data_IF_864501062237
#
_entry.id   IF_864501062237
#
_cell.length_a   1.000
_cell.length_b   1.000
_cell.length_c   1.000
_cell.angle_alpha   90.00
_cell.angle_beta   90.00
_cell.angle_gamma   90.00
#
_symmetry.space_group_name_H-M   'P 1'
#
loop_
_entity.id
_entity.type
_entity.pdbx_description
1 polymer ?
#
# COMPACT_ATOMS: atom_id res chain seq x y z
N UNK A 1 -24.99 -14.86 -13.75
CA UNK A 1 -24.53 -14.97 -11.99
C UNK A 1 -23.27 -14.63 -13.31
N UNK A 2 -22.36 -13.50 -13.22
CA UNK A 2 -20.90 -12.11 -14.01
C UNK A 2 -20.04 -13.00 -12.62
N UNK A 3 -19.11 -13.48 -13.01
CA UNK A 3 -18.00 -13.39 -11.53
C UNK A 3 -17.60 -12.12 -12.03
N UNK A 4 -17.37 -11.01 -11.46
CA UNK A 4 -17.04 -10.29 -11.36
C UNK A 4 -15.60 -10.13 -10.90
N UNK A 5 -14.48 -10.07 -12.08
CA UNK A 5 -13.11 -9.98 -11.71
C UNK A 5 -12.87 -9.45 -10.42
N UNK A 6 -13.11 -8.88 -9.43
CA UNK A 6 -12.96 -8.08 -8.61
C UNK A 6 -11.47 -8.07 -8.52
N UNK A 7 -10.71 -7.31 -9.09
CA UNK A 7 -9.04 -7.08 -8.31
C UNK A 7 -8.65 -6.01 -7.18
N UNK A 8 -8.04 -6.66 -6.54
CA UNK A 8 -7.77 -5.61 -5.18
C UNK A 8 -6.27 -5.38 -5.22
N UNK A 9 -5.60 -4.17 -4.68
CA UNK A 9 -4.82 -3.96 -4.72
C UNK A 9 -4.33 -3.80 -2.87
N UNK A 10 -3.27 -4.48 -2.10
CA UNK A 10 -3.14 -5.08 -0.42
C UNK A 10 -2.19 -4.06 -0.50
N UNK A 11 -2.20 -3.02 -0.32
CA UNK A 11 -0.82 -1.89 0.29
C UNK A 11 -0.26 -2.78 1.81
N UNK A 12 1.11 -2.92 1.66
CA UNK A 12 1.26 -3.68 3.22
C UNK A 12 2.18 -3.13 3.73
N UNK A 13 1.90 -1.83 4.95
CA UNK A 13 3.30 -1.52 5.80
C UNK A 13 4.00 -2.49 6.62
N UNK A 14 5.29 -2.17 6.49
CA UNK A 14 5.97 -2.88 7.56
C UNK A 14 5.66 -1.86 8.81
N UNK A 15 4.83 -1.90 9.22
CA UNK A 15 4.02 -1.91 11.05
C UNK A 15 3.32 -2.82 11.61
N UNK A 16 3.32 -2.79 12.79
CA UNK A 16 2.48 -3.75 13.30
C UNK A 16 1.46 -3.31 13.65
N UNK A 17 0.29 -3.23 13.31
CA UNK A 17 -1.21 -2.86 14.19
C UNK A 17 -1.14 -2.04 15.50
N UNK A 18 -0.69 -2.88 16.26
CA UNK A 18 -0.74 -2.68 17.51
C UNK A 18 0.77 -1.52 17.83
N UNK A 19 1.23 -1.42 16.49
CA UNK A 19 2.37 -0.39 17.06
C UNK A 19 2.71 0.42 16.16
N UNK A 20 2.72 2.15 16.70
CA UNK A 20 3.69 3.25 15.51
C UNK A 20 2.37 4.21 14.99
N UNK A 21 1.25 3.30 14.59
CA UNK A 21 0.01 4.75 14.25
C UNK A 21 -1.09 5.37 15.18
N UNK A 22 -1.26 4.28 16.16
CA UNK A 22 -2.05 4.30 17.31
C UNK A 22 -1.27 5.80 18.18
N UNK A 23 0.22 5.75 18.55
CA UNK A 23 1.21 6.54 18.92
C UNK A 23 1.62 8.15 18.51
N UNK A 24 1.54 8.01 17.07
CA UNK A 24 1.65 9.70 16.15
C UNK A 24 1.26 10.54 16.68
N UNK A 25 0.69 10.98 18.02
CA UNK A 25 0.12 11.78 18.48
C UNK A 25 0.70 12.59 19.40
N UNK A 26 1.71 11.54 20.08
CA UNK A 26 2.39 11.95 21.91
C UNK A 26 4.29 12.05 21.86
N UNK A 27 5.25 11.59 20.54
CA UNK A 27 6.11 11.59 20.87
C UNK A 27 6.96 11.63 19.29
N UNK A 28 6.80 12.96 18.78
CA UNK A 28 7.54 13.50 17.65
C UNK A 28 9.35 14.50 18.56
N UNK A 29 9.48 13.90 20.07
CA UNK A 29 10.62 14.58 20.83
C UNK A 29 11.14 13.22 21.92
N UNK A 30 10.94 11.82 21.33
CA UNK A 30 12.08 10.83 21.78
C UNK A 30 12.39 10.06 20.54
N UNK A 31 13.71 10.21 20.53
CA UNK A 31 14.39 9.07 20.48
C UNK A 31 13.91 7.91 19.09
N UNK A 32 14.27 7.75 17.98
CA UNK A 32 14.92 6.55 17.54
C UNK A 32 15.39 5.37 17.89
N UNK A 33 13.76 4.65 18.40
CA UNK A 33 13.68 3.39 19.24
C UNK A 33 14.50 2.64 17.86
N UNK A 34 15.11 2.77 17.05
CA UNK A 34 15.96 1.54 16.00
C UNK A 34 15.29 0.24 16.40
N UNK A 35 15.17 -0.80 15.35
CA UNK A 35 14.20 -1.99 15.48
C UNK A 35 12.87 -1.87 15.03
N UNK A 36 12.75 -1.11 13.82
CA UNK A 36 12.82 -2.48 12.75
C UNK A 36 12.44 -1.08 11.19
N UNK A 37 13.32 -1.22 10.52
CA UNK A 37 13.40 -0.61 9.09
C UNK A 37 12.22 0.35 8.70
N UNK A 38 12.64 1.44 8.90
CA UNK A 38 11.91 2.64 8.65
C UNK A 38 10.99 2.12 7.09
N UNK A 39 9.50 2.27 7.65
CA UNK A 39 8.47 1.51 7.12
C UNK A 39 8.76 2.93 5.50
N UNK A 40 9.57 2.66 4.17
CA UNK A 40 9.61 3.70 3.19
C UNK A 40 8.33 3.97 2.56
N UNK A 41 7.35 3.19 2.53
CA UNK A 41 6.09 3.22 2.35
C UNK A 41 5.11 4.43 3.05
N UNK A 42 5.29 4.57 4.39
CA UNK A 42 4.76 5.12 5.34
C UNK A 42 5.59 6.53 5.41
N UNK A 43 6.91 6.61 4.78
CA UNK A 43 7.78 8.06 4.69
C UNK A 43 6.82 8.66 3.73
N UNK A 44 6.85 7.85 2.59
CA UNK A 44 6.38 8.52 0.90
C UNK A 44 4.89 8.93 0.68
N UNK A 45 4.05 8.20 1.94
CA UNK A 45 2.42 8.31 1.86
C UNK A 45 2.02 9.36 2.89
N UNK A 46 2.96 9.24 4.30
CA UNK A 46 2.26 9.71 5.31
C UNK A 46 3.35 11.45 5.44
N UNK A 47 3.13 12.43 5.73
CA UNK A 47 3.70 13.46 6.20
C UNK A 47 3.72 13.78 7.76
N UNK A 48 4.21 15.07 8.28
CA UNK A 48 4.20 15.80 9.39
C UNK A 48 2.49 15.60 10.22
N UNK A 49 1.02 15.85 9.73
CA UNK A 49 0.47 15.91 9.92
C UNK A 49 -0.85 14.48 9.49
N UNK A 50 0.07 13.40 8.89
CA UNK A 50 -0.86 12.38 9.01
C UNK A 50 -0.94 11.57 6.86
N UNK A 51 -1.71 11.35 6.76
CA UNK A 51 -1.66 10.85 5.15
C UNK A 51 -1.42 11.64 3.98
N UNK A 52 -0.86 12.00 3.22
CA UNK A 52 -0.75 13.18 2.34
C UNK A 52 -1.85 12.97 1.62
N UNK A 53 -2.22 14.20 1.04
CA UNK A 53 -3.55 14.45 0.31
C UNK A 53 -3.24 14.01 -1.17
N UNK A 54 -2.27 13.82 -1.60
CA UNK A 54 -1.54 13.45 -2.61
C UNK A 54 -1.66 11.64 -3.23
N UNK A 55 -1.63 11.28 -2.11
CA UNK A 55 -1.62 10.16 -2.22
C UNK A 55 -2.99 9.63 -1.86
N UNK A 56 -3.74 9.97 -1.04
CA UNK A 56 -5.20 9.87 -1.01
C UNK A 56 -5.96 10.24 -1.76
N UNK A 57 -5.75 11.41 -2.86
CA UNK A 57 -6.26 11.76 -4.03
C UNK A 57 -6.22 10.73 -5.26
N UNK A 58 -4.55 10.36 -5.23
CA UNK A 58 -4.36 9.28 -6.15
C UNK A 58 -5.12 7.73 -6.18
N UNK A 59 -5.28 7.90 -5.08
CA UNK A 59 -6.03 6.09 -4.52
C UNK A 59 -7.38 6.62 -5.02
N UNK A 60 -7.69 8.05 -4.45
CA UNK A 60 -9.16 8.20 -4.77
C UNK A 60 -9.42 8.18 -6.01
N UNK A 61 -8.75 8.66 -6.86
CA UNK A 61 -8.85 8.97 -8.53
C UNK A 61 -8.59 7.89 -9.07
N UNK A 62 -7.80 6.53 -8.88
CA UNK A 62 -7.95 5.27 -9.37
C UNK A 62 -9.40 4.65 -8.99
N UNK A 63 -9.87 4.99 -7.58
CA UNK A 63 -11.47 4.30 -7.14
C UNK A 63 -12.53 5.04 -7.60
N UNK A 64 -12.50 6.54 -8.29
CA UNK A 64 -13.43 7.19 -8.31
C UNK A 64 -13.32 7.33 -9.51
N UNK A 65 -14.32 7.73 -10.79
CA UNK A 65 -14.22 7.58 -11.94
C UNK A 65 -13.79 8.62 -12.95
N UNK A 66 -12.68 8.48 -13.19
CA UNK A 66 -11.90 9.69 -13.67
C UNK A 66 -12.67 9.45 -15.67
N UNK A 67 -14.03 9.64 -15.61
CA UNK A 67 -15.05 9.77 -17.13
C UNK A 67 -14.85 8.70 -17.49
N UNK A 68 -13.95 7.96 -18.31
CA UNK A 68 -13.87 6.72 -18.82
C UNK A 68 -13.04 5.48 -17.98
N UNK A 69 -14.07 4.53 -18.08
CA UNK A 69 -14.01 3.07 -17.67
C UNK A 69 -13.66 2.74 -15.78
N UNK A 70 -15.17 2.14 -15.80
CA UNK A 70 -15.31 0.60 -14.42
C UNK A 70 -15.24 1.36 -13.08
N UNK A 71 -16.06 1.54 -12.55
CA UNK A 71 -16.38 1.91 -11.30
C UNK A 71 -16.19 0.69 -10.26
N UNK A 72 -15.40 -0.37 -10.89
CA UNK A 72 -15.88 -1.46 -10.33
C UNK A 72 -14.59 -2.87 -10.32
N UNK A 73 -13.81 -2.48 -11.16
CA UNK A 73 -12.33 -3.27 -11.25
C UNK A 73 -11.19 -3.43 -10.52
N UNK A 74 -11.41 -2.43 -9.81
CA UNK A 74 -10.01 -1.97 -8.53
C UNK A 74 -10.51 -1.65 -6.90
N UNK A 75 -10.35 -2.46 -6.36
CA UNK A 75 -10.20 -1.89 -4.94
C UNK A 75 -8.38 -1.88 -4.19
N UNK A 76 -8.84 -0.84 -3.05
CA UNK A 76 -7.23 -0.68 -2.35
C UNK A 76 -7.95 -0.71 -0.74
N UNK A 77 -6.59 -1.82 -0.79
CA UNK A 77 -6.86 -2.18 0.86
C UNK A 77 -5.65 -2.09 1.57
N UNK A 78 -5.51 -1.35 2.38
CA UNK A 78 -4.07 -0.75 3.31
C UNK A 78 -4.45 -1.95 4.54
N UNK A 79 -2.93 -2.73 4.77
CA UNK A 79 -2.73 -3.50 6.14
C UNK A 79 -1.53 -3.42 6.50
N UNK A 80 -1.40 -3.59 7.92
CA UNK A 80 -0.10 -3.67 8.44
C UNK A 80 0.35 -5.15 8.19
N UNK A 81 1.69 -4.96 8.42
CA UNK A 81 2.16 -6.49 8.25
C UNK A 81 1.89 -8.08 9.16
N UNK A 82 1.35 -8.10 10.07
CA UNK A 82 0.44 -8.63 10.79
C UNK A 82 -0.64 -8.93 10.31
N UNK A 83 -1.48 -7.79 10.30
CA UNK A 83 -2.62 -8.43 9.55
C UNK A 83 -3.03 -8.80 8.12
N UNK A 84 -1.75 -8.43 7.56
CA UNK A 84 -1.43 -9.29 5.85
C UNK A 84 -1.29 -10.57 6.58
N UNK A 85 -0.07 -10.96 7.25
CA UNK A 85 0.50 -12.50 8.12
C UNK A 85 -1.33 -13.06 8.36
N UNK A 86 -1.59 -12.19 9.15
CA UNK A 86 -2.37 -12.99 9.51
C UNK A 86 -4.38 -13.95 8.55
N UNK A 87 -4.16 -12.59 7.88
CA UNK A 87 -5.09 -12.91 6.90
C UNK A 87 -4.54 -13.85 5.53
N UNK A 88 -3.02 -14.05 5.18
CA UNK A 88 -3.09 -14.53 4.32
C UNK A 88 -1.70 -15.65 4.50
N UNK A 89 -1.65 -15.96 5.69
CA UNK A 89 -0.98 -16.83 6.33
C UNK A 89 0.64 -17.07 5.58
N UNK A 90 1.39 -15.80 5.07
CA UNK A 90 2.58 -15.84 4.13
C UNK A 90 3.62 -15.84 5.14
N UNK A 91 4.57 -16.57 4.91
CA UNK A 91 5.29 -16.36 5.99
C UNK A 91 6.63 -15.81 5.96
N UNK A 92 6.81 -15.68 4.51
CA UNK A 92 8.17 -15.29 3.66
C UNK A 92 7.68 -13.85 3.02
N UNK A 93 6.73 -12.93 3.33
CA UNK A 93 7.17 -11.94 2.85
C UNK A 93 7.66 -10.89 3.25
N UNK A 94 7.80 -10.43 2.52
CA UNK A 94 8.85 -8.82 2.74
C UNK A 94 8.17 -7.70 2.90
N UNK A 95 8.35 -6.56 3.57
CA UNK A 95 7.35 -5.66 3.66
C UNK A 95 8.25 -4.63 4.04
N UNK A 96 8.00 -3.03 3.55
CA UNK A 96 6.94 -2.65 2.95
C UNK A 96 6.75 -3.41 1.40
N UNK A 97 5.36 -3.54 1.08
CA UNK A 97 5.02 -4.40 -0.27
C UNK A 97 3.72 -4.14 -0.78
N UNK A 98 3.53 -4.23 -2.17
CA UNK A 98 2.03 -3.81 -2.56
C UNK A 98 2.09 -5.13 -3.07
N UNK A 99 0.53 -6.02 -3.19
CA UNK A 99 0.08 -7.07 -4.04
C UNK A 99 -1.16 -6.91 -3.97
N UNK A 100 -1.40 -7.77 -5.57
CA UNK A 100 -2.89 -8.10 -6.02
C UNK A 100 -3.28 -8.89 -5.98
N UNK A 101 -4.53 -8.83 -5.56
CA UNK A 101 -5.46 -10.20 -5.38
C UNK A 101 -6.38 -10.25 -6.52
N UNK A 102 -6.04 -11.00 -7.57
CA UNK A 102 -7.26 -11.46 -8.70
C UNK A 102 -7.71 -12.41 -8.30
N UNK A 103 -9.33 -12.96 -8.73
CA UNK A 103 -9.67 -13.97 -8.62
C UNK A 103 -9.23 -14.78 -7.66
N UNK A 104 -9.15 -13.89 -6.54
CA UNK A 104 -8.14 -14.78 -5.51
C UNK A 104 -6.88 -15.34 -5.27
N UNK A 105 -6.61 -15.10 -6.25
CA UNK A 105 -4.74 -15.27 -6.45
C UNK A 105 -3.84 -13.93 -5.58
N UNK A 106 -3.15 -14.35 -5.15
CA UNK A 106 -2.06 -13.12 -4.43
C UNK A 106 -0.80 -12.85 -5.20
N UNK A 107 -1.07 -12.10 -6.23
CA UNK A 107 0.44 -12.20 -6.66
C UNK A 107 0.57 -10.74 -6.32
N UNK A 108 2.34 -11.13 -6.10
CA UNK A 108 3.18 -9.59 -5.67
C UNK A 108 3.37 -8.38 -6.86
N UNK A 109 2.95 -7.51 -6.37
CA UNK A 109 2.74 -6.09 -7.36
C UNK A 109 3.72 -5.33 -6.89
N UNK A 110 4.09 -4.73 -5.66
CA UNK A 110 5.48 -4.41 -5.91
C UNK A 110 6.32 -4.57 -4.92
N UNK A 111 7.35 -4.89 -4.81
CA UNK A 111 8.48 -5.94 -3.88
C UNK A 111 9.18 -4.67 -2.95
N UNK A 112 9.33 -5.03 -1.80
CA UNK A 112 10.00 -4.54 -0.32
C UNK A 112 11.10 -3.86 -1.77
N UNK A 113 12.25 -4.17 -2.05
CA UNK A 113 13.33 -3.40 -2.85
C UNK A 113 12.89 -2.38 -3.49
N UNK A 114 11.64 -2.43 -4.29
CA UNK A 114 10.99 -1.56 -5.19
C UNK A 114 10.41 -0.42 -4.29
N UNK A 115 9.69 -0.86 -3.24
CA UNK A 115 8.98 0.07 -2.57
C UNK A 115 10.02 0.86 -1.87
N UNK A 116 11.40 0.34 -1.42
CA UNK A 116 12.04 0.81 -0.63
C UNK A 116 13.03 1.90 -1.85
N UNK A 117 13.01 1.58 -2.92
CA UNK A 117 14.01 2.62 -3.74
C UNK A 117 13.21 3.66 -4.19
N UNK A 118 11.77 4.16 -3.92
CA UNK A 118 11.29 4.97 -4.32
C UNK A 118 11.31 5.85 -2.80
N UNK A 119 11.87 7.17 -3.57
CA UNK A 119 12.18 8.34 -2.41
C UNK A 119 10.88 9.61 -2.27
N UNK A 120 9.93 9.89 -3.47
CA UNK A 120 8.82 10.83 -3.33
C UNK A 120 7.48 10.05 -3.75
N UNK A 121 6.36 10.32 -3.08
CA UNK A 121 5.27 10.20 -3.27
C UNK A 121 5.06 9.88 -5.16
N UNK A 122 5.54 10.77 -6.05
CA UNK A 122 5.11 11.03 -6.80
C UNK A 122 5.69 9.64 -7.76
N UNK A 123 7.08 9.31 -7.71
CA UNK A 123 8.10 8.12 -8.24
C UNK A 123 6.93 6.83 -7.76
N UNK A 124 6.02 6.73 -6.71
CA UNK A 124 5.31 5.70 -6.04
C UNK A 124 4.04 5.75 -6.93
N UNK A 125 3.54 6.80 -7.33
CA UNK A 125 2.47 6.96 -8.41
C UNK A 125 3.00 6.53 -9.27
N UNK A 126 3.26 7.09 -10.33
CA UNK A 126 4.13 6.18 -11.40
C UNK A 126 4.23 5.06 -11.39
N UNK A 127 4.93 4.63 -10.46
CA UNK A 127 5.55 3.11 -9.80
C UNK A 127 4.08 2.75 -10.42
N UNK A 128 3.08 2.47 -9.57
CA UNK A 128 1.82 1.75 -9.70
C UNK A 128 1.00 2.19 -10.50
N UNK A 129 1.23 3.16 -11.23
CA UNK A 129 0.69 3.17 -12.47
C UNK A 129 1.11 2.38 -13.63
N UNK A 130 2.35 2.04 -13.73
CA UNK A 130 3.05 1.29 -14.61
C UNK A 130 3.05 0.09 -14.42
N UNK A 131 2.62 -0.49 -13.35
CA UNK A 131 2.99 -1.60 -13.03
C UNK A 131 1.38 -2.04 -13.30
N UNK A 132 0.22 -1.19 -12.80
CA UNK A 132 -0.86 -1.48 -13.21
C UNK A 132 -1.25 -1.99 -14.89
N UNK A 133 -0.52 -1.14 -15.32
CA UNK A 133 -0.57 -1.08 -16.89
C UNK A 133 0.31 -2.36 -17.41
N UNK A 134 1.53 -3.27 -16.67
CA UNK A 134 2.35 -3.95 -17.10
C UNK A 134 1.45 -5.88 -16.71
N UNK A 135 0.19 -5.42 -15.33
CA UNK A 135 -0.51 -6.65 -15.51
C UNK A 135 -1.29 -6.16 -15.83
N UNK A 136 -2.02 -5.56 -17.18
CA UNK A 136 -2.71 -5.37 -17.59
C UNK A 136 -4.54 -4.92 -16.92
N UNK A 137 -4.38 -4.61 -16.18
CA UNK A 137 -5.18 -3.89 -14.54
C UNK A 137 -6.33 -3.09 -15.69
#
# INVERSE_FOLDING_TARGET
MTKDEETMLIFVYNADSGGVFTGLKDTLHKTFRKSTYECNLCQVTFGAFGMKKDWKNFVNDLDVPVEFKKKDKFKFEFLHKDEFSEKFKVSDAKFPSAYVLENGTLKLFISQDEMNSVKEIEELKNMVIAKIEEFNL
#
